data_IF_685617619317
#
_entry.id   IF_685617619317
#
_cell.length_a   1.000
_cell.length_b   1.000
_cell.length_c   1.000
_cell.angle_alpha   90.00
_cell.angle_beta   90.00
_cell.angle_gamma   90.00
#
_symmetry.space_group_name_H-M   'P 1'
#
loop_
_entity.id
_entity.type
_entity.pdbx_description
1 polymer ?
#
# COMPACT_ATOMS: atom_id res chain seq x y z
N UNK A 1 -19.72 14.87 -9.19
CA UNK A 1 -18.46 14.14 -9.54
C UNK A 1 -17.54 15.15 -9.50
N UNK A 2 -16.59 14.77 -8.09
CA UNK A 2 -15.51 15.21 -7.73
C UNK A 2 -14.43 14.99 -9.16
N UNK A 3 -13.97 15.55 -10.07
CA UNK A 3 -12.70 14.71 -11.15
C UNK A 3 -11.44 15.03 -9.65
N UNK A 4 -10.88 13.97 -9.53
CA UNK A 4 -9.64 14.24 -9.05
C UNK A 4 -8.33 14.51 -9.90
N UNK A 5 -8.17 15.66 -9.66
CA UNK A 5 -6.50 16.38 -10.26
C UNK A 5 -5.08 15.23 -10.40
N UNK A 6 -5.50 14.15 -10.92
CA UNK A 6 -4.13 13.43 -10.39
C UNK A 6 -2.86 14.35 -11.29
N UNK A 7 -1.96 14.50 -9.91
CA UNK A 7 -0.99 15.46 -10.02
C UNK A 7 -0.05 14.35 -10.90
N UNK A 8 0.63 14.53 -11.70
CA UNK A 8 1.83 13.78 -12.42
C UNK A 8 2.98 13.94 -12.01
N UNK A 9 3.34 12.92 -10.87
CA UNK A 9 4.51 12.80 -10.59
C UNK A 9 5.74 13.67 -11.53
N UNK A 10 6.29 14.86 -10.68
CA UNK A 10 7.29 15.50 -11.91
C UNK A 10 8.40 15.10 -11.47
N UNK A 11 9.60 14.27 -11.78
CA UNK A 11 10.64 13.40 -11.82
C UNK A 11 12.04 14.78 -12.38
N UNK A 12 12.65 15.41 -11.50
CA UNK A 12 13.38 16.61 -11.68
C UNK A 12 14.90 16.02 -11.42
N UNK A 13 16.15 16.42 -12.20
CA UNK A 13 17.71 16.43 -11.36
C UNK A 13 17.66 17.59 -10.26
N UNK A 14 18.07 17.05 -9.42
CA UNK A 14 18.59 17.61 -8.17
C UNK A 14 20.26 17.10 -7.43
N UNK A 15 20.13 18.52 -7.04
CA UNK A 15 21.84 17.73 -5.72
C UNK A 15 21.47 17.55 -4.97
N UNK A 16 21.76 16.21 -4.38
CA UNK A 16 21.15 15.22 -2.87
C UNK A 16 22.20 15.09 -2.23
N UNK A 17 22.80 15.15 -0.94
CA UNK A 17 24.04 14.60 0.05
C UNK A 17 24.11 13.28 -0.25
N UNK A 18 25.30 13.05 -0.74
CA UNK A 18 25.64 11.19 -0.65
C UNK A 18 27.03 11.21 0.77
N UNK A 19 26.88 11.20 1.25
CA UNK A 19 27.87 11.49 2.41
C UNK A 19 28.26 12.47 2.85
N UNK A 20 29.55 12.67 2.34
CA UNK A 20 30.15 14.40 2.70
C UNK A 20 30.56 14.76 0.71
N UNK A 21 29.53 14.58 0.00
CA UNK A 21 29.89 14.82 -1.14
C UNK A 21 28.31 15.41 -1.40
N UNK A 22 28.04 16.54 -2.52
CA UNK A 22 26.96 16.89 -3.41
C UNK A 22 26.79 15.63 -4.48
N UNK A 23 26.23 15.06 -4.77
CA UNK A 23 25.86 13.82 -5.93
C UNK A 23 24.50 14.57 -7.32
N UNK A 24 24.71 14.54 -8.37
CA UNK A 24 23.32 14.43 -8.99
C UNK A 24 22.17 13.67 -8.74
N UNK A 25 21.18 13.36 -8.23
CA UNK A 25 19.80 12.42 -8.50
C UNK A 25 18.95 12.75 -9.15
N UNK A 26 18.01 12.08 -9.73
CA UNK A 26 16.60 12.53 -9.98
C UNK A 26 16.11 12.27 -8.57
N UNK A 27 15.09 13.13 -8.40
CA UNK A 27 14.02 13.08 -7.30
C UNK A 27 12.71 13.50 -7.55
N UNK A 28 11.56 13.00 -7.40
CA UNK A 28 10.14 12.21 -7.08
C UNK A 28 9.75 12.48 -5.90
N UNK A 29 8.70 13.23 -6.20
CA UNK A 29 7.81 13.49 -4.80
C UNK A 29 6.23 13.01 -5.01
N UNK A 30 6.24 11.92 -4.03
CA UNK A 30 4.36 11.25 -4.18
C UNK A 30 3.71 11.29 -2.94
N UNK A 31 2.32 11.97 -3.64
CA UNK A 31 1.34 11.98 -2.27
C UNK A 31 1.04 10.74 -1.60
N UNK A 32 2.21 9.50 -1.30
CA UNK A 32 1.51 8.18 -0.96
C UNK A 32 2.64 8.14 0.62
N UNK A 33 2.45 7.04 1.06
CA UNK A 33 3.09 7.21 2.51
C UNK A 33 4.73 6.57 1.82
N UNK A 34 5.63 6.73 2.64
CA UNK A 34 6.61 5.89 2.90
C UNK A 34 6.87 3.86 2.59
N UNK A 35 5.98 3.82 3.22
CA UNK A 35 5.78 2.52 3.35
C UNK A 35 5.03 1.79 2.11
N UNK A 36 4.20 2.64 1.38
CA UNK A 36 3.54 1.99 -0.07
C UNK A 36 4.57 2.04 -0.78
N UNK A 37 5.20 3.33 -0.97
CA UNK A 37 6.48 3.28 -1.96
C UNK A 37 7.45 2.52 -2.10
N UNK A 38 8.20 2.01 -0.61
CA UNK A 38 8.87 1.35 -0.80
C UNK A 38 8.39 -0.59 -0.87
N UNK A 39 7.15 -0.64 -0.31
CA UNK A 39 5.98 -1.79 -1.01
C UNK A 39 6.15 -1.83 -2.39
N UNK A 40 6.20 -0.97 -2.97
CA UNK A 40 6.09 -1.25 -4.60
C UNK A 40 7.09 -0.96 -5.54
N UNK A 41 8.11 0.00 -4.88
CA UNK A 41 9.76 -0.28 -5.45
C UNK A 41 10.39 -1.82 -5.12
N UNK A 42 10.22 -2.35 -4.12
CA UNK A 42 10.79 -3.66 -3.99
C UNK A 42 10.00 -4.75 -4.44
N UNK A 43 8.59 -4.64 -4.97
CA UNK A 43 8.15 -5.47 -5.82
C UNK A 43 8.22 -5.37 -7.32
N UNK A 44 8.84 -3.59 -7.96
CA UNK A 44 9.45 -3.71 -9.19
C UNK A 44 10.95 -4.25 -9.40
N UNK A 45 11.81 -4.01 -8.14
CA UNK A 45 13.56 -4.03 -8.32
C UNK A 45 13.19 -6.28 -8.46
N UNK A 46 12.32 -6.88 -7.56
CA UNK A 46 12.14 -8.21 -7.92
C UNK A 46 11.49 -8.35 -9.00
N UNK A 47 10.57 -7.94 -9.40
CA UNK A 47 10.15 -8.32 -10.94
C UNK A 47 11.75 -7.68 -11.83
N UNK A 48 12.17 -6.88 -11.72
CA UNK A 48 13.69 -6.25 -12.82
C UNK A 48 14.42 -7.58 -12.18
N UNK A 49 14.65 -8.39 -11.41
CA UNK A 49 15.47 -9.14 -10.92
C UNK A 49 16.89 -8.61 -10.52
N UNK A 50 16.59 -7.41 -10.17
CA UNK A 50 17.87 -6.26 -9.14
C UNK A 50 18.80 -7.06 -8.21
N UNK A 51 19.57 -6.95 -7.73
CA UNK A 51 20.39 -7.65 -6.42
C UNK A 51 19.82 -6.68 -5.82
N UNK A 52 19.77 -7.43 -4.65
CA UNK A 52 19.39 -6.54 -3.27
C UNK A 52 20.26 -5.76 -2.96
N UNK A 53 19.64 -4.67 -1.84
CA UNK A 53 20.08 -3.42 -2.29
C UNK A 53 20.68 -3.69 -0.42
N UNK A 54 22.34 -2.71 -0.55
CA UNK A 54 22.82 -2.65 0.90
C UNK A 54 22.88 -1.04 1.28
N UNK A 55 22.75 -0.97 2.66
CA UNK A 55 23.04 0.33 2.99
C UNK A 55 24.13 0.84 2.59
N UNK A 56 24.19 2.22 2.26
CA UNK A 56 25.02 3.23 1.51
C UNK A 56 25.24 4.37 2.64
N UNK A 57 25.92 5.18 2.24
CA UNK A 57 26.45 6.52 2.42
C UNK A 57 25.23 7.30 2.48
N UNK A 58 24.68 8.61 4.11
CA UNK A 58 23.59 9.49 3.36
C UNK A 58 21.86 8.84 3.47
N UNK A 59 21.87 7.36 3.82
CA UNK A 59 21.08 6.71 4.00
C UNK A 59 20.37 6.61 2.76
N UNK A 60 21.32 6.15 1.97
CA UNK A 60 20.88 5.70 0.51
C UNK A 60 21.49 4.01 0.84
N UNK A 61 20.54 3.10 -0.14
CA UNK A 61 20.58 1.99 -0.69
C UNK A 61 20.80 1.34 -1.72
N UNK A 62 22.50 0.93 -1.71
CA UNK A 62 22.95 0.48 -3.21
C UNK A 62 22.78 -0.90 -3.84
N UNK A 63 22.30 -0.72 -5.14
CA UNK A 63 22.83 -1.97 -5.76
C UNK A 63 23.69 -2.20 -6.59
N UNK A 64 24.65 -3.16 -6.36
CA UNK A 64 26.15 -2.80 -7.07
C UNK A 64 25.93 -3.52 -8.01
N UNK A 65 26.27 -3.22 -9.08
CA UNK A 65 26.67 -4.01 -10.69
C UNK A 65 25.54 -4.13 -10.93
N UNK A 66 24.25 -3.81 -11.08
CA UNK A 66 22.88 -4.39 -11.55
C UNK A 66 22.73 -3.82 -13.21
N UNK A 67 22.11 -4.97 -13.55
CA UNK A 67 21.60 -4.46 -14.69
C UNK A 67 20.23 -4.04 -14.94
N UNK A 68 20.09 -2.97 -15.08
CA UNK A 68 18.70 -2.80 -15.15
C UNK A 68 18.05 -2.46 -16.26
N UNK A 69 17.43 -2.93 -17.13
CA UNK A 69 17.39 -2.72 -18.37
C UNK A 69 16.21 -1.45 -18.78
N UNK A 70 15.24 -1.15 -17.96
CA UNK A 70 14.31 -0.01 -17.77
C UNK A 70 15.01 1.16 -17.50
N UNK A 71 16.68 1.50 -17.37
CA UNK A 71 17.03 2.53 -17.08
C UNK A 71 18.31 2.26 -18.10
N UNK A 72 19.19 1.24 -18.46
CA UNK A 72 19.91 1.17 -18.91
C UNK A 72 20.55 -0.53 -19.58
N UNK A 73 20.94 -0.39 -20.35
CA UNK A 73 21.66 -2.22 -20.55
C UNK A 73 22.75 -2.39 -20.25
N UNK A 74 24.03 -1.24 -19.40
CA UNK A 74 24.99 -1.05 -18.84
C UNK A 74 24.94 -2.01 -17.80
N UNK A 75 25.76 -2.02 -16.77
CA UNK A 75 26.19 -2.54 -15.70
C UNK A 75 26.66 -1.64 -14.44
N UNK A 76 25.41 -1.32 -13.83
CA UNK A 76 25.26 0.66 -13.38
C UNK A 76 25.33 -0.20 -11.82
N UNK A 77 25.68 0.89 -10.82
CA UNK A 77 25.38 0.82 -9.28
C UNK A 77 24.62 2.18 -9.42
N UNK A 78 23.20 1.27 -8.56
CA UNK A 78 22.25 2.09 -8.39
C UNK A 78 22.20 2.26 -7.32
N UNK A 79 21.62 3.56 -6.80
CA UNK A 79 21.42 4.24 -5.13
C UNK A 79 19.99 4.80 -5.26
N UNK A 80 19.44 4.38 -4.32
CA UNK A 80 18.48 4.97 -4.08
C UNK A 80 17.92 5.39 -2.42
N UNK A 81 16.99 6.60 -2.32
CA UNK A 81 16.65 6.68 -0.58
C UNK A 81 15.29 7.24 -0.88
N UNK A 82 14.50 6.89 0.25
CA UNK A 82 13.03 7.15 0.60
C UNK A 82 13.02 7.72 1.96
N UNK A 83 12.50 9.42 1.31
CA UNK A 83 12.10 10.05 2.84
C UNK A 83 10.78 10.72 2.91
N UNK A 84 10.40 11.20 3.96
CA UNK A 84 8.98 11.48 3.60
C UNK A 84 8.48 11.08 5.05
N UNK A 85 7.34 11.84 5.34
CA UNK A 85 6.41 11.68 6.19
C UNK A 85 4.90 11.50 5.68
N UNK A 86 4.26 10.98 6.59
CA UNK A 86 2.51 10.70 6.50
C UNK A 86 2.02 11.05 5.17
N UNK A 87 1.45 10.42 4.45
CA UNK A 87 0.84 10.84 3.23
C UNK A 87 1.95 11.28 1.87
N UNK A 88 3.04 11.92 1.92
CA UNK A 88 4.22 12.48 1.37
C UNK A 88 5.08 11.56 1.22
N UNK A 89 6.01 11.11 0.51
CA UNK A 89 6.96 11.03 0.33
C UNK A 89 7.78 10.98 -0.76
N UNK A 90 9.66 11.20 -0.91
CA UNK A 90 10.48 11.79 -2.07
C UNK A 90 11.06 10.23 -2.15
N UNK A 91 11.77 9.84 -3.54
CA UNK A 91 12.63 8.77 -4.15
C UNK A 91 13.46 9.77 -4.49
N UNK A 92 14.48 9.66 -4.51
CA UNK A 92 15.86 9.95 -4.45
C UNK A 92 16.51 8.75 -5.76
N UNK A 93 16.81 8.93 -6.80
CA UNK A 93 17.37 7.84 -7.39
C UNK A 93 18.74 8.65 -8.01
N UNK A 94 20.09 7.64 -7.87
CA UNK A 94 21.33 8.05 -8.35
C UNK A 94 21.72 6.71 -9.34
N UNK A 95 22.31 6.99 -10.43
CA UNK A 95 23.19 6.08 -10.71
C UNK A 95 24.47 6.28 -11.22
N UNK A 96 25.77 5.12 -11.22
CA UNK A 96 26.83 5.46 -11.62
C UNK A 96 27.48 4.60 -12.18
N UNK A 97 27.97 4.64 -13.04
CA UNK A 97 28.97 3.77 -14.01
C UNK A 97 30.51 3.34 -13.50
N UNK A 98 30.35 3.02 -12.32
CA UNK A 98 31.33 3.01 -11.20
C UNK A 98 32.00 3.78 -10.30
N UNK A 99 32.29 3.55 -9.31
CA UNK A 99 33.17 4.82 -8.17
C UNK A 99 31.94 5.94 -8.04
N UNK A 100 32.67 6.83 -8.44
CA UNK A 100 32.27 8.08 -8.64
C UNK A 100 31.37 8.58 -9.45
N UNK A 101 31.92 7.89 -10.38
CA UNK A 101 31.26 8.29 -11.87
C UNK A 101 29.57 7.86 -12.17
N UNK A 102 29.11 9.18 -11.58
CA UNK A 102 27.32 9.43 -11.30
C UNK A 102 27.13 9.86 -12.55
N UNK A 103 25.89 9.23 -13.59
CA UNK A 103 25.40 9.88 -14.77
C UNK A 103 24.76 11.03 -14.32
N UNK A 104 24.85 11.87 -14.95
CA UNK A 104 23.61 13.47 -15.04
C UNK A 104 22.99 13.28 -16.56
N UNK A 105 22.19 14.42 -17.00
CA UNK A 105 22.10 14.75 -17.98
C UNK A 105 23.13 14.84 -19.05
N UNK A 106 24.21 15.78 -18.77
CA UNK A 106 24.72 16.29 -19.76
C UNK A 106 25.96 15.00 -19.86
N UNK A 107 25.98 14.14 -19.45
CA UNK A 107 26.83 12.81 -19.71
C UNK A 107 26.56 11.57 -20.20
N UNK A 108 24.98 11.54 -19.63
CA UNK A 108 23.94 10.22 -20.18
C UNK A 108 22.42 10.57 -20.19
N UNK A 109 22.50 11.70 -21.34
CA UNK A 109 20.69 11.74 -21.11
C UNK A 109 19.69 11.07 -21.09
N UNK A 110 19.78 9.76 -21.95
CA UNK A 110 19.31 8.89 -22.05
C UNK A 110 18.86 7.89 -20.38
N UNK A 111 19.70 7.56 -20.09
CA UNK A 111 19.48 6.97 -18.56
C UNK A 111 18.98 7.79 -17.73
N UNK A 112 19.08 9.15 -17.38
CA UNK A 112 18.17 10.25 -16.49
C UNK A 112 17.38 10.19 -17.21
N UNK A 113 16.79 10.08 -18.53
CA UNK A 113 15.37 10.46 -18.52
C UNK A 113 14.82 8.85 -18.66
N UNK A 114 14.95 7.78 -18.58
CA UNK A 114 14.57 6.59 -18.70
C UNK A 114 13.92 5.85 -16.96
N UNK A 115 15.14 6.94 -15.99
CA UNK A 115 14.91 7.42 -14.62
C UNK A 115 13.90 8.16 -14.40
N UNK A 116 13.77 9.06 -15.16
CA UNK A 116 12.83 9.82 -14.87
C UNK A 116 11.41 9.30 -15.49
N UNK A 117 11.27 8.67 -16.27
CA UNK A 117 10.14 7.68 -16.83
C UNK A 117 10.22 6.83 -15.80
N UNK A 118 10.82 6.06 -15.12
CA UNK A 118 10.45 4.69 -14.71
C UNK A 118 10.09 5.72 -13.73
N UNK A 119 9.70 6.41 -12.78
CA UNK A 119 9.73 7.39 -11.29
C UNK A 119 7.84 7.73 -11.81
N UNK A 120 7.94 8.23 -12.96
CA UNK A 120 6.23 8.45 -13.29
C UNK A 120 5.59 7.46 -13.64
N UNK A 121 6.23 6.35 -14.26
CA UNK A 121 5.88 5.03 -14.29
C UNK A 121 4.77 4.58 -12.65
N UNK A 122 5.91 4.46 -11.89
CA UNK A 122 5.32 4.02 -10.68
C UNK A 122 3.87 4.61 -9.71
N UNK A 123 4.05 5.56 -10.12
CA UNK A 123 2.15 6.51 -9.93
C UNK A 123 1.42 5.60 -9.92
N UNK A 124 1.34 4.72 -11.25
CA UNK A 124 0.21 3.88 -11.77
C UNK A 124 0.41 2.10 -10.98
N UNK A 125 1.72 2.15 -10.58
CA UNK A 125 1.33 1.37 -9.42
C UNK A 125 1.02 1.39 -7.75
N UNK A 126 1.54 2.41 -7.51
CA UNK A 126 0.93 3.04 -6.05
C UNK A 126 -0.60 3.25 -6.49
N UNK A 127 -1.18 3.91 -7.27
CA UNK A 127 -2.72 4.16 -7.49
C UNK A 127 -3.15 2.22 -7.41
N UNK A 128 -2.48 1.44 -8.23
CA UNK A 128 -3.27 -0.47 -8.14
C UNK A 128 -3.05 -0.86 -6.57
N UNK A 129 -2.00 -0.55 -5.79
CA UNK A 129 -1.46 -0.72 -4.76
C UNK A 129 -2.29 -0.09 -3.59
N UNK A 130 -2.72 0.78 -3.87
CA UNK A 130 -3.76 1.64 -2.44
C UNK A 130 -4.91 1.13 -3.12
N UNK A 131 -5.45 0.50 -4.35
CA UNK A 131 -6.55 0.08 -4.53
C UNK A 131 -6.51 -1.55 -4.07
N UNK A 132 -5.46 -2.29 -3.88
CA UNK A 132 -5.27 -3.25 -3.36
C UNK A 132 -5.27 -3.49 -1.68
N UNK A 133 -4.94 -2.31 -0.89
CA UNK A 133 -5.17 -2.35 0.29
C UNK A 133 -6.77 -1.71 0.95
N UNK A 134 -7.27 -0.63 0.29
CA UNK A 134 -8.81 -0.73 -0.03
C UNK A 134 -9.35 -1.61 -0.25
N UNK A 135 -9.16 -2.92 -1.00
CA UNK A 135 -9.81 -4.03 -1.29
C UNK A 135 -9.82 -4.94 -0.11
N UNK A 136 -8.81 -5.23 0.33
CA UNK A 136 -8.07 -6.40 1.38
C UNK A 136 -9.03 -5.86 2.93
N UNK A 137 -8.99 -4.20 3.30
CA UNK A 137 -9.60 -3.43 4.49
C UNK A 137 -11.25 -4.00 4.06
N UNK A 138 -12.00 -3.64 2.98
CA UNK A 138 -13.20 -4.01 2.94
C UNK A 138 -13.60 -5.38 2.79
N UNK A 139 -12.88 -6.48 2.27
CA UNK A 139 -13.05 -7.44 2.52
C UNK A 139 -13.32 -8.21 3.85
N UNK A 140 -12.09 -7.52 5.17
CA UNK A 140 -12.14 -7.71 6.34
C UNK A 140 -13.37 -7.47 6.89
N UNK A 141 -14.19 -6.08 6.78
CA UNK A 141 -15.26 -5.27 6.97
C UNK A 141 -16.63 -6.16 6.87
N UNK A 142 -16.14 -6.98 6.02
CA UNK A 142 -17.36 -7.63 5.27
C UNK A 142 -17.10 -8.69 6.00
N UNK A 143 -16.14 -9.79 6.45
CA UNK A 143 -16.44 -10.34 7.12
C UNK A 143 -16.58 -10.24 8.82
N UNK A 144 -16.22 -9.34 9.05
CA UNK A 144 -16.51 -9.07 10.53
C UNK A 144 -18.62 -8.84 10.79
N UNK A 145 -18.99 -8.26 9.70
CA UNK A 145 -20.51 -7.97 9.27
C UNK A 145 -21.10 -9.52 8.95
N UNK A 146 -20.32 -10.51 8.17
CA UNK A 146 -21.08 -11.64 8.02
C UNK A 146 -20.98 -12.51 9.25
N UNK A 147 -19.93 -12.13 10.12
CA UNK A 147 -20.29 -12.98 11.65
C UNK A 147 -20.87 -12.46 12.60
N UNK A 148 -21.57 -10.63 12.51
CA UNK A 148 -22.37 -10.19 13.24
C UNK A 148 -23.97 -10.41 12.66
N UNK A 149 -24.04 -10.70 11.13
CA UNK A 149 -25.40 -11.33 10.84
C UNK A 149 -25.54 -12.68 11.50
N UNK A 150 -24.28 -13.39 11.46
CA UNK A 150 -24.43 -15.17 11.94
C UNK A 150 -24.80 -15.00 13.56
N UNK A 151 -24.17 -13.87 14.20
CA UNK A 151 -25.13 -13.94 15.75
C UNK A 151 -26.14 -13.54 15.86
N UNK A 152 -26.78 -12.62 15.29
CA UNK A 152 -28.03 -12.01 15.17
C UNK A 152 -28.93 -13.13 14.93
N UNK A 153 -28.90 -13.81 13.80
CA UNK A 153 -29.96 -14.76 13.66
C UNK A 153 -30.03 -16.02 14.27
N UNK A 154 -28.97 -16.55 15.26
CA UNK A 154 -28.83 -17.00 16.02
C UNK A 154 -29.39 -16.69 17.47
N UNK A 155 -29.20 -15.33 17.36
CA UNK A 155 -29.85 -14.91 18.83
C UNK A 155 -31.00 -14.49 18.42
N UNK A 156 -31.97 -14.29 17.26
CA UNK A 156 -33.55 -14.20 16.90
C UNK A 156 -34.31 -15.30 16.74
N UNK A 157 -33.31 -16.67 16.80
CA UNK A 157 -34.29 -17.83 16.30
C UNK A 157 -33.81 -18.21 18.21
N UNK A 158 -33.01 -17.77 18.41
CA UNK A 158 -33.11 -18.17 20.91
C UNK A 158 -34.59 -17.50 20.75
N UNK A 159 -34.59 -16.71 20.63
CA UNK A 159 -35.44 -15.15 21.01
C UNK A 159 -37.23 -15.77 20.46
N UNK A 160 -37.14 -16.32 19.27
CA UNK A 160 -38.64 -16.87 18.48
C UNK A 160 -39.13 -17.98 19.61
N UNK A 161 -37.71 -18.95 19.91
CA UNK A 161 -38.60 -20.29 20.79
C UNK A 161 -38.48 -19.94 22.20
N UNK A 162 -37.79 -18.53 22.64
CA UNK A 162 -37.89 -18.59 24.11
C UNK A 162 -39.55 -17.85 23.65
N UNK A 163 -39.81 -16.78 23.21
CA UNK A 163 -41.62 -16.31 22.88
C UNK A 163 -42.83 -17.37 22.64
N UNK A 164 -42.18 -18.65 21.95
CA UNK A 164 -43.05 -19.49 22.02
C UNK A 164 -42.60 -20.66 22.87
N UNK A 165 -42.26 -20.92 24.05
CA UNK A 165 -42.48 -21.69 25.43
C UNK A 165 -43.10 -20.28 26.46
N UNK A 166 -43.10 -19.21 25.96
CA UNK A 166 -43.63 -18.22 27.30
C UNK A 166 -45.39 -18.48 26.68
N UNK A 167 -45.76 -18.33 25.14
CA UNK A 167 -47.03 -18.88 25.12
C UNK A 167 -47.50 -19.91 25.32
N UNK A 168 -46.63 -20.64 25.31
CA UNK A 168 -47.67 -21.90 25.55
C UNK A 168 -47.50 -22.30 27.13
N UNK A 169 -46.79 -21.32 27.78
CA UNK A 169 -47.05 -21.31 29.04
C UNK A 169 -48.35 -20.45 29.71
N UNK A 170 -48.82 -19.42 29.04
CA UNK A 170 -49.49 -18.62 28.96
C UNK A 170 -50.60 -19.33 28.79
N UNK A 171 -50.87 -20.12 27.61
CA UNK A 171 -52.10 -21.32 27.52
C UNK A 171 -52.58 -22.12 28.48
N UNK A 172 -51.47 -22.51 28.85
CA UNK A 172 -52.10 -23.66 30.26
C UNK A 172 -51.93 -23.40 31.45
N UNK A 173 -51.64 -21.92 31.76
CA UNK A 173 -52.35 -20.82 32.85
C UNK A 173 -53.58 -20.70 32.74
N UNK A 174 -54.36 -20.27 31.48
CA UNK A 174 -55.24 -19.58 31.17
C UNK A 174 -56.38 -20.88 31.36
N UNK A 175 -55.89 -21.89 30.52
CA UNK A 175 -56.66 -23.62 30.52
C UNK A 175 -56.90 -23.75 31.52
N UNK A 176 -55.67 -23.13 33.08
CA UNK A 176 -56.03 -23.93 34.53
C UNK A 176 -56.84 -22.79 35.38
N UNK A 177 -56.67 -21.63 35.26
CA UNK A 177 -57.57 -20.60 35.61
C UNK A 177 -59.05 -20.45 35.41
N UNK A 178 -59.43 -21.27 34.03
CA UNK A 178 -61.04 -21.17 33.59
C UNK A 178 -61.53 -22.63 34.11
N UNK A 179 -60.51 -23.43 34.19
CA UNK A 179 -61.18 -24.98 35.07
C UNK A 179 -61.40 -24.54 36.63
N UNK A 180 -60.69 -23.84 37.62
CA UNK A 180 -60.74 -23.57 38.92
C UNK A 180 -62.28 -22.32 38.75
N UNK A 181 -62.25 -21.24 38.21
CA UNK A 181 -63.14 -20.31 37.91
C UNK A 181 -64.86 -21.44 37.95
N UNK A 182 -64.55 -22.67 37.10
CA UNK A 182 -65.63 -23.31 36.95
C UNK A 182 -66.32 -24.49 37.74
N UNK A 183 -65.16 -24.06 38.82
CA UNK A 183 -65.30 -25.16 40.02
C UNK A 183 -65.95 -24.31 41.57
N UNK A 184 -65.91 -23.23 41.01
CA UNK A 184 -66.48 -21.98 42.56
C UNK A 184 -68.10 -21.50 42.25
#
# INVERSE_FOLDING_TARGET
MTTAVTAQVQAREASVSFGKVSQSAVVADFNYSTDALDAVLKKRFADAKLPKAKTAAGKFKKMEGATWTEISNDKMDYYYRLSGKKGKATLEIMASKGYDNFITAQNDASSIQNIKNFMASLESDLVKYSIQELMAAKEQEIKEAEKGLAKAEKALEAAKNDLRKQDEGVNKLRGELEKLKAQQ
#
